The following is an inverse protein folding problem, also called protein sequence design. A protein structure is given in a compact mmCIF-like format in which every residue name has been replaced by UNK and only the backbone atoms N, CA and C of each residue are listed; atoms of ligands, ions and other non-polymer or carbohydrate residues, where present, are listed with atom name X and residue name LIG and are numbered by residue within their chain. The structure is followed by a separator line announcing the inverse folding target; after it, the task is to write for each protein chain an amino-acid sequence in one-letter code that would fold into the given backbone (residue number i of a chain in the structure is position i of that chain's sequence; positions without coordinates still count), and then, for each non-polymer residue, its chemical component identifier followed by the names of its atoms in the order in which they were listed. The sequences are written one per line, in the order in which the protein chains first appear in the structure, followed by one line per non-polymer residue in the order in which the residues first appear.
data_IF_457201894316
#
_entry.id   IF_457201894316
#
_cell.length_a   1.000
_cell.length_b   1.000
_cell.length_c   1.000
_cell.angle_alpha   90.00
_cell.angle_beta   90.00
_cell.angle_gamma   90.00
#
_symmetry.space_group_name_H-M   'P 1'
#
loop_
_entity.id
_entity.type
_entity.pdbx_description
1 polymer ?
#
# COMPACT_ATOMS: atom_id res chain seq x y z
N UNK A 1 18.76 33.46 -67.53
CA UNK A 1 18.25 33.72 -66.25
C UNK A 1 19.44 34.29 -65.67
N UNK A 2 19.60 35.20 -64.48
CA UNK A 2 20.95 35.33 -63.84
C UNK A 2 21.10 34.16 -63.39
N UNK A 3 22.10 33.68 -62.93
CA UNK A 3 22.38 32.27 -62.12
C UNK A 3 22.25 32.66 -60.60
N UNK A 4 21.73 31.64 -60.18
CA UNK A 4 21.27 31.84 -58.85
C UNK A 4 22.51 32.10 -57.69
N UNK A 5 22.02 33.57 -56.87
CA UNK A 5 23.55 33.67 -55.98
C UNK A 5 23.09 33.05 -54.45
N UNK A 6 24.59 32.36 -53.53
CA UNK A 6 23.65 31.65 -52.44
C UNK A 6 23.82 33.38 -51.95
N UNK A 7 22.64 32.61 -50.60
CA UNK A 7 22.39 33.44 -49.32
C UNK A 7 22.56 33.13 -48.68
N UNK A 8 22.62 33.71 -47.34
CA UNK A 8 23.31 33.42 -45.65
C UNK A 8 21.78 33.01 -45.05
N UNK A 9 22.08 31.78 -45.12
CA UNK A 9 21.01 30.97 -43.85
C UNK A 9 21.67 30.71 -42.59
N UNK A 10 20.82 31.22 -41.81
CA UNK A 10 21.11 31.16 -39.91
C UNK A 10 20.49 30.08 -38.94
N UNK A 11 21.76 28.89 -38.47
CA UNK A 11 20.68 27.90 -37.82
C UNK A 11 21.04 27.99 -36.70
N UNK A 12 19.83 27.38 -35.23
CA UNK A 12 19.60 27.70 -34.00
C UNK A 12 18.98 27.02 -33.65
N UNK A 13 19.17 26.64 -32.13
CA UNK A 13 18.39 25.23 -31.52
C UNK A 13 17.86 25.64 -30.90
N UNK A 14 16.57 25.46 -30.06
CA UNK A 14 15.82 25.59 -28.78
C UNK A 14 16.12 24.20 -28.11
N UNK A 15 15.69 24.64 -26.48
CA UNK A 15 15.87 23.51 -25.21
C UNK A 15 14.21 22.93 -25.55
N UNK A 16 13.79 22.18 -26.17
CA UNK A 16 12.18 22.09 -26.06
C UNK A 16 11.65 23.05 -27.41
N UNK A 17 10.12 22.54 -27.88
CA UNK A 17 9.70 22.77 -29.26
C UNK A 17 9.51 24.17 -28.58
N UNK A 18 9.00 24.98 -27.66
CA UNK A 18 8.81 25.97 -27.31
C UNK A 18 9.44 27.17 -26.40
N UNK A 19 11.13 26.43 -25.95
CA UNK A 19 11.99 26.16 -25.00
C UNK A 19 12.37 27.56 -25.99
N UNK A 20 13.62 28.37 -24.66
CA UNK A 20 14.35 29.36 -25.37
C UNK A 20 15.41 28.48 -25.84
N UNK A 21 16.37 29.62 -26.82
CA UNK A 21 17.44 29.11 -27.70
C UNK A 21 18.56 29.07 -26.90
N UNK A 22 19.09 28.09 -27.22
CA UNK A 22 20.04 27.07 -26.53
C UNK A 22 21.25 28.29 -26.99
N UNK A 23 21.72 28.76 -25.91
CA UNK A 23 23.24 29.76 -25.79
C UNK A 23 24.81 28.91 -26.06
N UNK A 24 24.95 27.60 -25.31
CA UNK A 24 25.84 26.50 -25.46
C UNK A 24 26.27 26.46 -26.55
N UNK A 25 27.25 26.11 -26.72
CA UNK A 25 28.17 25.34 -28.44
C UNK A 25 27.36 23.95 -28.40
N UNK A 26 27.13 23.80 -29.69
CA UNK A 26 26.43 22.42 -30.05
C UNK A 26 26.97 22.03 -31.10
N UNK A 27 26.85 20.85 -32.15
CA UNK A 27 27.41 20.75 -33.48
C UNK A 27 26.56 20.34 -34.22
N UNK A 28 26.70 21.13 -35.23
CA UNK A 28 26.12 21.21 -36.71
C UNK A 28 26.68 20.68 -37.85
N UNK A 29 26.04 19.89 -38.34
CA UNK A 29 26.34 19.27 -39.34
C UNK A 29 25.03 19.74 -40.74
N UNK A 30 25.36 20.11 -41.96
CA UNK A 30 24.72 20.26 -42.87
C UNK A 30 24.85 19.77 -44.33
N UNK A 31 24.28 19.23 -44.99
CA UNK A 31 24.29 18.73 -46.15
C UNK A 31 23.60 19.12 -47.41
N UNK A 32 23.69 18.60 -48.83
CA UNK A 32 23.09 19.02 -49.75
C UNK A 32 22.90 17.57 -50.69
N UNK A 33 22.20 16.78 -50.34
CA UNK A 33 22.25 15.16 -50.64
C UNK A 33 23.59 14.41 -50.52
N UNK A 34 24.66 14.05 -50.92
CA UNK A 34 25.63 13.59 -50.61
C UNK A 34 26.79 13.89 -49.78
N UNK A 35 26.76 15.79 -50.20
CA UNK A 35 27.85 16.52 -50.21
C UNK A 35 27.42 17.33 -48.95
N UNK A 36 28.55 17.28 -48.08
CA UNK A 36 27.91 17.91 -46.93
C UNK A 36 29.14 19.06 -46.97
N UNK A 37 27.90 20.21 -46.33
CA UNK A 37 28.57 21.64 -46.48
C UNK A 37 29.35 22.17 -45.31
N UNK A 38 28.14 22.02 -43.85
CA UNK A 38 29.36 22.03 -42.53
C UNK A 38 29.34 20.72 -42.12
N UNK A 39 30.67 20.56 -41.86
CA UNK A 39 30.92 19.17 -41.04
C UNK A 39 31.26 18.89 -39.69
N UNK A 40 30.67 18.72 -38.39
CA UNK A 40 30.61 19.01 -37.31
C UNK A 40 31.51 20.43 -36.48
N UNK A 41 30.59 21.44 -37.33
CA UNK A 41 30.97 22.93 -36.44
C UNK A 41 30.32 22.93 -35.63
N UNK A 42 30.83 23.58 -34.72
CA UNK A 42 30.78 24.18 -33.16
C UNK A 42 30.58 25.88 -33.22
N UNK A 43 29.00 25.73 -32.45
CA UNK A 43 28.92 27.15 -32.22
C UNK A 43 27.05 26.88 -31.75
N UNK A 44 26.57 28.31 -31.02
CA UNK A 44 25.23 27.53 -30.34
C UNK A 44 24.07 28.50 -31.25
N UNK A 45 25.21 29.48 -32.37
CA UNK A 45 24.25 29.75 -34.14
C UNK A 45 25.40 29.29 -34.79
N UNK A 46 25.17 29.09 -36.17
CA UNK A 46 26.17 28.86 -37.25
C UNK A 46 25.27 29.47 -38.41
N UNK A 47 25.97 29.16 -39.47
CA UNK A 47 25.78 29.95 -40.28
C UNK A 47 26.26 29.42 -41.72
N UNK A 48 25.21 29.47 -43.11
CA UNK A 48 25.93 29.26 -44.29
C UNK A 48 25.47 29.78 -45.34
N UNK A 49 26.18 30.29 -46.72
CA UNK A 49 25.61 30.40 -47.81
C UNK A 49 25.23 29.53 -48.20
N UNK A 50 23.97 29.58 -49.16
CA UNK A 50 23.13 28.27 -49.83
C UNK A 50 22.42 29.00 -51.03
N UNK A 51 22.54 27.68 -52.19
CA UNK A 51 21.99 28.54 -53.00
C UNK A 51 20.33 27.39 -53.23
N UNK A 52 19.65 28.35 -53.55
CA UNK A 52 18.29 27.54 -53.50
C UNK A 52 18.46 25.78 -53.87
N UNK A 53 17.37 25.33 -52.99
CA UNK A 53 17.60 23.68 -52.94
C UNK A 53 16.93 23.05 -52.03
N UNK A 54 17.33 21.74 -52.03
CA UNK A 54 16.77 20.87 -50.51
C UNK A 54 17.77 20.76 -49.70
N UNK A 55 17.97 21.07 -48.50
CA UNK A 55 18.60 20.88 -47.60
C UNK A 55 19.00 19.65 -46.53
N UNK A 56 19.63 18.84 -45.67
CA UNK A 56 19.09 18.06 -44.58
C UNK A 56 20.39 19.44 -43.35
N UNK A 57 19.54 19.45 -42.55
CA UNK A 57 20.35 19.86 -41.35
C UNK A 57 20.24 19.20 -40.03
N UNK A 58 21.30 18.90 -39.30
CA UNK A 58 21.20 18.19 -38.08
C UNK A 58 22.23 18.80 -36.94
N UNK A 59 21.90 18.76 -35.93
CA UNK A 59 21.98 18.99 -34.58
C UNK A 59 22.10 18.53 -32.96
N UNK A 60 23.34 17.91 -32.51
CA UNK A 60 23.71 17.84 -31.51
C UNK A 60 24.21 18.14 -30.63
N UNK A 61 23.85 18.52 -28.81
CA UNK A 61 24.28 18.69 -27.69
C UNK A 61 24.70 17.57 -26.70
N UNK A 62 26.30 18.46 -27.05
CA UNK A 62 27.33 17.28 -26.58
C UNK A 62 27.03 17.02 -24.48
N UNK A 63 26.10 17.60 -24.43
CA UNK A 63 25.48 17.45 -22.78
C UNK A 63 25.08 16.17 -22.49
N UNK A 64 24.18 16.18 -23.20
CA UNK A 64 23.29 14.90 -23.12
C UNK A 64 23.27 14.03 -23.88
N UNK A 65 24.26 14.38 -25.66
CA UNK A 65 23.62 13.90 -26.26
C UNK A 65 22.48 13.76 -27.58
N UNK A 66 21.61 14.42 -26.90
CA UNK A 66 20.30 14.82 -27.68
C UNK A 66 20.89 15.58 -29.24
N UNK A 67 20.16 14.94 -29.91
CA UNK A 67 20.24 15.32 -31.39
C UNK A 67 18.81 15.77 -32.34
N UNK A 68 18.76 16.12 -32.93
CA UNK A 68 17.59 16.61 -33.85
C UNK A 68 18.12 17.08 -35.23
N UNK A 69 17.09 16.56 -36.48
CA UNK A 69 17.32 17.11 -37.71
C UNK A 69 16.21 17.57 -38.50
N UNK A 70 16.41 17.49 -39.65
CA UNK A 70 15.09 18.34 -40.35
C UNK A 70 15.80 18.71 -41.59
N UNK A 71 14.81 18.49 -42.28
CA UNK A 71 15.05 19.01 -44.52
C UNK A 71 14.47 19.59 -44.25
N UNK A 72 14.90 21.02 -45.07
CA UNK A 72 14.27 22.40 -45.77
C UNK A 72 14.86 22.69 -46.59
N UNK A 73 14.11 23.47 -47.29
CA UNK A 73 13.98 23.82 -49.37
C UNK A 73 14.48 25.43 -48.75
N UNK A 74 15.43 25.67 -49.31
CA UNK A 74 16.58 27.00 -49.52
C UNK A 74 15.59 27.46 -50.45
N UNK A 75 14.79 29.27 -50.31
CA UNK A 75 15.17 29.89 -51.88
C UNK A 75 15.67 30.43 -51.94
N UNK A 76 15.31 31.94 -52.55
CA UNK A 76 16.30 32.89 -52.86
C UNK A 76 16.28 34.06 -51.66
N UNK A 77 15.56 34.23 -50.76
CA UNK A 77 15.86 34.91 -49.66
C UNK A 77 16.60 34.63 -48.37
N UNK A 78 17.58 35.81 -47.69
CA UNK A 78 17.81 34.43 -46.29
C UNK A 78 16.64 33.99 -45.28
N UNK A 79 17.01 33.35 -44.85
CA UNK A 79 15.91 32.70 -43.71
C UNK A 79 16.93 32.14 -42.37
N UNK A 80 16.28 32.11 -41.36
CA UNK A 80 16.62 31.49 -40.17
C UNK A 80 15.91 30.00 -40.15
N UNK A 81 16.45 29.18 -39.60
CA UNK A 81 16.15 27.89 -39.73
C UNK A 81 16.52 27.27 -37.89
N UNK A 82 15.36 26.81 -36.83
CA UNK A 82 15.34 26.26 -36.25
C UNK A 82 15.07 25.12 -35.78
N UNK A 83 16.33 24.32 -35.13
CA UNK A 83 15.64 23.06 -34.57
C UNK A 83 15.21 22.84 -33.43
N UNK A 84 13.84 22.18 -32.78
CA UNK A 84 13.99 21.69 -31.14
C UNK A 84 14.91 20.87 -30.68
N UNK A 85 15.84 20.75 -29.76
CA UNK A 85 16.00 19.92 -29.71
C UNK A 85 15.14 19.39 -28.11
N UNK A 86 15.73 17.89 -27.40
CA UNK A 86 14.58 17.59 -26.40
C UNK A 86 15.13 18.35 -25.18
N UNK A 87 13.84 18.89 -24.38
CA UNK A 87 14.31 19.56 -23.01
C UNK A 87 15.45 19.04 -22.45
N UNK A 88 16.77 19.98 -22.35
CA UNK A 88 17.58 19.53 -20.51
C UNK A 88 16.63 19.16 -19.77
N UNK A 89 17.14 18.12 -19.39
CA UNK A 89 16.31 17.72 -17.92
C UNK A 89 17.07 17.88 -16.89
N UNK A 90 16.95 18.39 -15.73
CA UNK A 90 17.42 18.76 -14.37
C UNK A 90 18.35 17.87 -14.15
N UNK A 91 19.37 17.88 -13.17
CA UNK A 91 20.31 16.79 -12.55
C UNK A 91 19.88 15.98 -11.42
N UNK A 92 19.30 15.12 -11.12
CA UNK A 92 19.35 14.52 -9.70
C UNK A 92 19.75 13.65 -9.20
N UNK A 93 20.00 13.11 -7.86
CA UNK A 93 21.05 11.59 -7.70
C UNK A 93 20.32 11.19 -6.54
N UNK A 94 20.24 9.83 -5.90
CA UNK A 94 19.42 8.96 -5.25
C UNK A 94 20.71 7.85 -4.15
N UNK A 95 20.81 8.15 -3.15
CA UNK A 95 21.40 7.50 -1.99
C UNK A 95 20.53 6.74 -1.00
N UNK A 96 20.69 5.40 -1.24
CA UNK A 96 19.74 4.73 -0.34
C UNK A 96 21.04 2.81 -0.04
N UNK A 97 20.72 2.34 1.16
CA UNK A 97 20.91 1.42 1.31
C UNK A 97 20.99 0.66 0.13
N UNK A 98 21.84 -0.21 0.03
CA UNK A 98 21.58 -1.09 -1.19
C UNK A 98 20.53 -2.43 -1.68
N UNK A 99 19.99 -2.97 -0.36
CA UNK A 99 19.35 -3.69 0.22
C UNK A 99 18.22 -3.33 1.36
N UNK A 100 17.26 -3.78 1.50
CA UNK A 100 16.40 -3.70 2.67
C UNK A 100 14.99 -4.82 2.55
N UNK A 101 14.50 -4.32 4.02
CA UNK A 101 13.33 -5.70 3.91
C UNK A 101 11.94 -5.51 3.20
N UNK A 102 11.77 -6.41 3.06
CA UNK A 102 10.10 -6.02 2.53
C UNK A 102 8.98 -5.71 3.23
N UNK A 103 8.10 -4.74 2.52
CA UNK A 103 7.30 -3.74 3.43
C UNK A 103 7.86 -3.06 4.46
N UNK A 104 9.58 -2.53 4.79
CA UNK A 104 9.99 -1.65 5.59
C UNK A 104 9.82 -0.27 5.24
N UNK A 105 10.14 0.61 6.00
CA UNK A 105 10.32 1.77 5.13
C UNK A 105 11.53 2.24 4.96
N UNK A 106 12.33 2.68 3.93
CA UNK A 106 13.72 3.04 3.56
C UNK A 106 13.91 4.67 3.37
N UNK A 107 14.66 4.86 4.17
CA UNK A 107 15.24 6.43 3.80
C UNK A 107 15.98 6.64 2.81
N UNK A 108 15.58 7.39 1.95
CA UNK A 108 16.34 7.74 0.30
C UNK A 108 17.02 9.24 0.45
N UNK A 109 17.81 9.54 0.70
CA UNK A 109 18.12 10.55 0.12
C UNK A 109 18.33 11.20 -1.08
N UNK A 110 18.10 12.13 -1.33
CA UNK A 110 18.06 12.92 -2.70
C UNK A 110 18.14 14.32 -2.66
N UNK A 111 18.68 14.43 -3.46
CA UNK A 111 18.63 15.92 -4.81
C UNK A 111 18.73 16.15 -6.10
N UNK A 112 17.74 16.94 -5.81
CA UNK A 112 17.13 17.40 -7.92
C UNK A 112 16.61 18.71 -7.28
N UNK A 113 15.05 18.97 -8.22
CA UNK A 113 14.85 20.18 -8.55
C UNK A 113 13.42 20.45 -7.46
N UNK A 114 13.10 19.61 -7.11
CA UNK A 114 12.38 19.99 -5.50
C UNK A 114 11.18 20.63 -6.66
N UNK A 115 10.40 20.01 -7.27
CA UNK A 115 9.35 21.33 -7.94
C UNK A 115 8.20 20.46 -7.45
N UNK A 116 6.84 20.92 -7.47
CA UNK A 116 5.65 20.71 -6.91
C UNK A 116 5.25 19.00 -7.52
N UNK A 117 4.99 18.55 -6.56
CA UNK A 117 4.84 17.18 -6.54
C UNK A 117 5.66 16.00 -7.23
N UNK A 118 6.87 16.41 -7.37
CA UNK A 118 7.83 15.42 -7.54
C UNK A 118 8.13 14.49 -6.86
N UNK A 119 8.52 13.60 -6.67
CA UNK A 119 8.56 12.25 -5.87
C UNK A 119 9.80 11.26 -6.30
N UNK A 120 9.69 10.62 -5.00
CA UNK A 120 10.71 9.35 -5.30
C UNK A 120 10.04 8.17 -5.12
N UNK A 121 10.37 7.31 -6.62
CA UNK A 121 9.13 5.92 -6.27
C UNK A 121 10.31 4.35 -6.61
N UNK A 122 9.35 3.56 -5.86
CA UNK A 122 9.81 2.07 -6.09
C UNK A 122 8.84 1.63 -7.21
N UNK A 123 9.68 0.70 -8.39
CA UNK A 123 9.34 0.06 -8.94
C UNK A 123 10.05 -1.03 -9.30
N UNK A 124 9.32 -1.71 -10.00
CA UNK A 124 10.06 -2.77 -11.34
C UNK A 124 10.97 -2.36 -12.20
N UNK A 125 12.45 -3.22 -12.39
CA UNK A 125 13.33 -2.37 -13.45
C UNK A 125 12.31 -2.46 -15.08
N UNK A 126 12.22 -1.80 -15.52
CA UNK A 126 11.61 -1.43 -17.06
C UNK A 126 10.34 -1.16 -16.74
N UNK A 127 9.37 -1.13 -15.65
CA UNK A 127 8.04 -1.24 -15.71
C UNK A 127 8.01 0.54 -15.75
N UNK A 128 6.54 0.89 -16.36
CA UNK A 128 6.16 2.68 -16.43
C UNK A 128 6.06 3.01 -15.29
N UNK A 129 5.45 2.11 -14.53
CA UNK A 129 4.45 2.54 -13.17
C UNK A 129 5.38 2.11 -12.06
N UNK A 130 4.94 2.10 -10.79
CA UNK A 130 5.58 2.14 -9.72
C UNK A 130 4.82 1.80 -8.48
N UNK A 131 5.38 0.96 -7.85
CA UNK A 131 4.52 0.57 -6.51
C UNK A 131 4.26 1.13 -5.27
N UNK A 132 5.10 2.08 -5.25
CA UNK A 132 5.08 2.88 -3.62
C UNK A 132 5.76 4.10 -4.10
N UNK A 133 5.36 5.59 -3.72
CA UNK A 133 6.18 6.50 -4.18
C UNK A 133 6.05 7.88 -2.55
N UNK A 134 6.90 8.22 -2.27
CA UNK A 134 7.15 9.61 -1.16
C UNK A 134 7.21 11.09 -2.23
N UNK A 135 6.37 12.16 -2.21
CA UNK A 135 6.81 13.10 -2.74
C UNK A 135 7.90 13.75 -2.05
N UNK A 136 8.76 14.50 -2.93
CA UNK A 136 9.78 14.96 -2.13
C UNK A 136 9.65 16.32 -1.28
N UNK A 137 8.84 16.76 -1.12
CA UNK A 137 7.97 18.32 -0.62
C UNK A 137 8.33 17.40 0.65
N UNK A 138 7.93 16.64 1.25
CA UNK A 138 8.12 15.75 2.40
C UNK A 138 9.99 16.45 3.39
N UNK A 139 10.52 16.39 2.52
CA UNK A 139 12.04 16.77 2.57
C UNK A 139 13.10 15.48 2.14
N UNK A 140 14.31 15.47 2.30
CA UNK A 140 15.17 14.68 2.17
C UNK A 140 15.81 14.24 3.71
N UNK A 141 15.87 13.28 3.69
CA UNK A 141 15.41 11.62 3.15
C UNK A 141 13.89 11.92 3.02
N UNK A 142 13.59 11.13 2.01
CA UNK A 142 11.96 10.16 1.96
C UNK A 142 12.42 9.41 2.64
N UNK A 143 11.21 8.90 3.21
CA UNK A 143 10.78 8.03 3.64
C UNK A 143 9.56 7.24 2.91
N UNK A 144 10.58 5.97 2.04
CA UNK A 144 9.56 5.03 1.31
C UNK A 144 9.04 3.78 1.39
N UNK A 145 8.07 3.44 1.51
CA UNK A 145 7.29 2.52 1.72
C UNK A 145 8.20 1.34 0.73
N UNK A 146 8.73 0.07 1.19
CA UNK A 146 9.16 -0.69 -0.01
C UNK A 146 8.01 -1.87 -0.07
N UNK A 147 8.01 -2.50 -1.18
CA UNK A 147 6.74 -3.44 -1.47
C UNK A 147 6.89 -4.39 -0.85
N UNK A 148 5.99 -5.42 -0.47
CA UNK A 148 5.99 -6.71 0.41
C UNK A 148 6.27 -8.08 -0.31
N UNK A 149 6.60 -7.78 -1.72
CA UNK A 149 7.21 -8.98 -2.30
C UNK A 149 8.45 -8.59 -2.11
N UNK A 150 9.76 -9.85 -2.43
CA UNK A 150 10.61 -9.74 -2.41
C UNK A 150 11.62 -9.66 -4.19
N UNK A 151 12.23 -9.01 -4.47
CA UNK A 151 13.08 -9.21 -5.43
C UNK A 151 13.69 -7.82 -5.93
N UNK A 152 14.01 -7.45 -7.30
CA UNK A 152 15.02 -6.29 -7.54
C UNK A 152 14.00 -5.18 -7.97
N UNK A 153 14.55 -4.36 -7.59
CA UNK A 153 13.43 -3.08 -8.19
C UNK A 153 14.54 -1.93 -8.17
N UNK A 154 14.21 -0.93 -8.29
CA UNK A 154 14.60 0.58 -8.62
C UNK A 154 13.98 1.72 -8.19
N UNK A 155 14.92 2.57 -7.42
CA UNK A 155 14.53 3.70 -6.88
C UNK A 155 14.37 5.09 -7.53
N UNK A 156 13.07 5.59 -7.90
CA UNK A 156 13.05 6.47 -9.44
C UNK A 156 13.09 7.83 -8.71
N UNK A 157 13.94 8.97 -8.88
CA UNK A 157 13.58 10.68 -8.85
C UNK A 157 12.69 11.26 -9.74
N UNK A 158 11.61 11.17 -9.81
CA UNK A 158 10.65 11.81 -10.73
C UNK A 158 10.13 13.12 -10.84
N UNK A 159 10.50 13.56 -12.25
CA UNK A 159 9.97 14.96 -11.99
C UNK A 159 8.54 15.08 -12.38
N UNK A 160 7.67 15.85 -11.89
CA UNK A 160 6.31 15.54 -12.18
C UNK A 160 5.79 15.87 -13.05
N UNK A 161 6.57 16.86 -13.80
CA UNK A 161 6.12 17.62 -15.01
C UNK A 161 6.32 16.27 -15.98
N UNK A 162 5.80 15.86 -16.89
CA UNK A 162 5.93 14.67 -18.06
C UNK A 162 6.18 13.83 -17.80
N UNK A 163 6.39 13.20 -16.21
CA UNK A 163 6.76 12.08 -15.63
C UNK A 163 8.25 11.32 -15.78
N UNK A 164 9.05 12.66 -16.19
CA UNK A 164 10.57 12.29 -15.86
C UNK A 164 11.32 11.64 -15.34
N UNK A 165 11.50 10.55 -15.57
CA UNK A 165 12.47 9.96 -14.33
C UNK A 165 14.24 10.59 -14.88
N UNK A 166 14.40 11.41 -13.71
CA UNK A 166 15.69 12.21 -13.77
C UNK A 166 16.94 11.58 -13.17
N UNK A 167 16.13 10.22 -12.16
CA UNK A 167 17.52 9.43 -11.48
C UNK A 167 16.95 8.16 -11.36
N UNK A 168 17.71 6.92 -11.17
CA UNK A 168 17.58 5.53 -11.08
C UNK A 168 18.07 5.26 -10.08
N UNK A 169 18.37 4.27 -9.05
CA UNK A 169 19.15 3.87 -8.22
C UNK A 169 18.73 2.36 -8.05
N UNK A 170 19.67 1.08 -8.37
CA UNK A 170 18.61 -0.25 -8.02
C UNK A 170 18.85 -0.47 -6.39
N UNK A 171 18.29 -1.40 -5.73
CA UNK A 171 17.50 -2.05 -4.57
C UNK A 171 17.35 -3.18 -4.59
N UNK A 172 17.67 -3.94 -3.93
CA UNK A 172 17.30 -5.51 -3.30
C UNK A 172 16.06 -5.39 -2.66
N UNK A 173 14.67 -5.81 -2.70
CA UNK A 173 13.94 -5.83 -1.35
C UNK A 173 14.30 -7.30 -1.02
N UNK A 174 14.46 -7.54 0.16
CA UNK A 174 15.09 -8.53 0.30
C UNK A 174 13.60 -9.55 1.42
N UNK A 175 13.50 -10.89 1.56
CA UNK A 175 12.17 -11.39 2.16
C UNK A 175 12.43 -11.56 3.69
N UNK A 176 11.36 -11.52 4.37
CA UNK A 176 10.98 -11.37 5.20
C UNK A 176 10.40 -12.51 6.24
N UNK A 177 10.29 -12.69 7.07
CA UNK A 177 10.04 -14.13 7.65
C UNK A 177 9.02 -13.93 9.31
N UNK A 178 8.04 -14.71 9.45
CA UNK A 178 7.83 -14.64 10.40
C UNK A 178 7.27 -15.70 11.79
N UNK A 179 7.24 -15.94 12.70
CA UNK A 179 6.76 -17.19 13.54
C UNK A 179 5.60 -16.82 14.82
N UNK A 180 4.89 -17.94 14.91
CA UNK A 180 3.69 -18.08 15.71
C UNK A 180 4.21 -19.24 16.61
N UNK A 181 3.66 -19.22 18.02
CA UNK A 181 3.68 -19.65 19.00
C UNK A 181 2.34 -19.71 19.47
N UNK A 182 0.97 -21.03 19.81
CA UNK A 182 -0.07 -20.59 20.73
C UNK A 182 -0.07 -22.06 21.34
N UNK A 183 -1.04 -22.11 22.15
CA UNK A 183 -2.18 -23.53 22.11
C UNK A 183 -2.57 -24.27 20.90
N UNK A 184 -2.49 -25.74 20.48
CA UNK A 184 -3.07 -26.37 19.52
C UNK A 184 -4.43 -26.13 19.64
N UNK A 185 -5.63 -26.17 20.72
CA UNK A 185 -7.08 -26.08 21.29
C UNK A 185 -7.08 -25.20 22.17
N UNK A 186 -8.48 -24.62 22.01
CA UNK A 186 -8.51 -23.37 22.91
C UNK A 186 -10.31 -23.28 23.00
N UNK A 187 -11.32 -23.17 24.22
CA UNK A 187 -12.62 -23.38 24.33
C UNK A 187 -13.15 -22.04 23.17
N UNK A 188 -14.36 -21.85 22.73
CA UNK A 188 -14.69 -20.82 21.70
C UNK A 188 -15.05 -19.88 22.43
N UNK A 189 -14.96 -18.76 22.24
CA UNK A 189 -15.02 -17.52 22.45
C UNK A 189 -13.80 -16.90 23.92
N UNK A 190 -13.04 -17.74 24.08
CA UNK A 190 -11.90 -17.55 25.21
C UNK A 190 -10.62 -16.30 24.54
N UNK A 191 -9.86 -15.85 25.19
CA UNK A 191 -8.93 -15.26 24.85
C UNK A 191 -7.79 -16.13 24.71
N UNK A 192 -7.18 -16.59 23.93
CA UNK A 192 -5.75 -17.11 23.29
C UNK A 192 -4.33 -16.67 23.02
N UNK A 193 -3.45 -16.55 24.46
CA UNK A 193 -2.11 -16.15 23.74
C UNK A 193 -1.33 -16.42 22.63
N UNK A 194 -1.16 -15.28 22.05
CA UNK A 194 -0.16 -15.94 21.11
C UNK A 194 1.22 -14.99 21.21
N UNK A 195 2.20 -15.65 20.50
CA UNK A 195 3.76 -15.60 20.74
C UNK A 195 3.81 -15.35 19.19
N UNK A 196 4.46 -14.34 18.85
CA UNK A 196 5.23 -13.99 17.21
C UNK A 196 6.71 -13.57 17.13
N UNK A 197 7.11 -13.81 16.16
CA UNK A 197 8.65 -12.88 16.08
C UNK A 197 8.13 -12.97 14.79
N UNK A 198 8.81 -11.86 14.45
CA UNK A 198 8.34 -11.14 12.89
C UNK A 198 8.58 -9.89 12.80
N UNK A 199 8.75 -8.88 11.61
CA UNK A 199 8.86 -7.85 11.11
C UNK A 199 8.28 -6.54 12.24
N UNK A 200 7.19 -6.72 12.92
CA UNK A 200 6.39 -5.91 13.32
C UNK A 200 6.54 -4.10 13.04
N UNK A 201 5.57 -4.04 11.52
CA UNK A 201 5.42 -3.26 11.15
C UNK A 201 4.40 -2.71 11.37
N UNK A 202 3.94 -0.79 11.80
CA UNK A 202 3.20 -0.42 12.37
C UNK A 202 1.90 -0.78 12.60
N UNK A 203 1.27 -1.32 11.90
CA UNK A 203 -0.12 -2.35 11.01
C UNK A 203 -0.12 -3.25 11.04
N UNK A 204 1.51 -3.88 11.47
CA UNK A 204 1.16 -5.34 11.27
C UNK A 204 0.16 -6.14 12.57
N UNK A 205 -0.63 -7.61 12.42
CA UNK A 205 -1.18 -8.17 12.95
C UNK A 205 -1.22 -9.55 12.90
N UNK A 206 -1.59 -9.82 13.99
CA UNK A 206 -2.16 -11.56 14.52
C UNK A 206 -3.45 -11.11 13.82
N UNK A 207 -3.98 -12.45 13.37
CA UNK A 207 -5.30 -12.55 13.14
C UNK A 207 -5.88 -14.19 13.05
N UNK A 208 -6.77 -14.26 13.53
CA UNK A 208 -7.79 -15.71 13.63
C UNK A 208 -8.61 -15.90 12.59
N UNK A 209 -8.66 -17.17 11.36
CA UNK A 209 -9.55 -16.92 10.41
C UNK A 209 -9.82 -18.86 10.12
N UNK A 210 -11.23 -19.31 9.43
CA UNK A 210 -11.37 -20.50 8.47
C UNK A 210 -10.21 -20.85 7.53
N UNK A 211 -9.75 -21.95 7.74
CA UNK A 211 -8.88 -21.99 6.75
C UNK A 211 -9.40 -21.53 5.07
N UNK A 212 -8.31 -21.17 4.24
CA UNK A 212 -9.10 -20.69 3.03
C UNK A 212 -9.56 -19.46 2.44
N UNK A 213 -10.19 -18.90 3.68
CA UNK A 213 -10.70 -17.40 3.82
C UNK A 213 -9.55 -15.95 3.53
N UNK A 214 -10.25 -15.49 3.13
CA UNK A 214 -9.41 -14.30 2.60
C UNK A 214 -9.50 -13.54 3.97
N UNK A 215 -10.40 -13.27 4.47
CA UNK A 215 -10.78 -12.43 5.59
C UNK A 215 -10.34 -12.98 6.88
N UNK A 216 -10.88 -12.53 8.05
CA UNK A 216 -10.48 -13.10 9.02
C UNK A 216 -11.51 -12.75 10.87
N UNK A 217 -11.62 -13.92 11.53
CA UNK A 217 -13.18 -13.41 12.66
C UNK A 217 -12.51 -12.02 13.77
N UNK A 218 -11.19 -12.48 13.94
CA UNK A 218 -10.82 -11.52 14.81
C UNK A 218 -9.46 -11.04 14.95
N UNK A 219 -8.65 -10.32 15.47
CA UNK A 219 -7.12 -10.00 15.08
C UNK A 219 -6.44 -8.84 16.26
N UNK A 220 -5.06 -8.75 16.72
CA UNK A 220 -4.83 -8.41 17.67
C UNK A 220 -3.48 -7.47 16.95
N UNK A 221 -3.04 -6.37 16.67
CA UNK A 221 -2.03 -5.57 16.41
C UNK A 221 -0.74 -6.22 16.78
N UNK A 222 0.20 -6.70 16.37
CA UNK A 222 1.20 -6.76 16.72
C UNK A 222 2.33 -5.85 18.10
N UNK A 223 1.96 -4.42 17.66
CA UNK A 223 2.40 -2.73 18.47
C UNK A 223 2.30 -3.23 19.70
N UNK A 224 0.89 -4.08 19.93
CA UNK A 224 0.88 -4.13 21.29
C UNK A 224 1.81 -4.89 22.23
N UNK A 225 2.72 -5.23 22.16
CA UNK A 225 3.70 -6.63 22.18
C UNK A 225 3.22 -7.99 22.22
N UNK A 226 3.92 -9.07 22.45
CA UNK A 226 3.99 -10.59 22.46
C UNK A 226 4.18 -10.98 23.77
N UNK A 227 3.46 -11.89 24.79
CA UNK A 227 2.24 -12.51 23.73
C UNK A 227 0.98 -11.43 23.59
N UNK A 228 0.47 -11.39 22.27
CA UNK A 228 -1.12 -10.89 22.22
C UNK A 228 -1.87 -11.28 22.72
N UNK A 229 -3.69 -11.48 23.20
CA UNK A 229 -4.29 -11.83 23.89
C UNK A 229 -5.40 -12.02 22.69
N UNK A 230 -5.41 -12.90 21.53
CA UNK A 230 -6.82 -13.13 20.56
C UNK A 230 -7.99 -13.59 20.90
N UNK A 231 -9.26 -13.16 20.85
CA UNK A 231 -10.35 -13.52 21.28
C UNK A 231 -10.27 -14.26 19.84
N UNK A 232 -10.80 -15.58 20.14
CA UNK A 232 -11.25 -16.83 19.91
C UNK A 232 -12.87 -16.86 19.21
N UNK A 233 -13.30 -17.37 18.12
CA UNK A 233 -14.16 -17.53 17.08
C UNK A 233 -15.45 -17.97 18.05
N UNK A 234 -16.47 -17.87 18.51
CA UNK A 234 -17.54 -18.49 19.18
C UNK A 234 -17.99 -19.76 18.72
N UNK A 235 -17.52 -20.59 17.00
CA UNK A 235 -18.15 -21.53 16.80
C UNK A 235 -16.81 -22.12 16.83
N UNK A 236 -17.44 -23.09 17.40
CA UNK A 236 -16.27 -24.73 17.44
C UNK A 236 -15.51 -25.06 15.81
N UNK A 237 -14.57 -25.39 15.10
CA UNK A 237 -13.85 -26.04 14.67
C UNK A 237 -12.38 -25.41 14.15
N UNK A 238 -12.10 -25.87 13.24
CA UNK A 238 -10.96 -25.60 12.65
C UNK A 238 -10.62 -24.13 12.07
N UNK A 239 -9.28 -23.85 12.67
CA UNK A 239 -9.03 -22.22 12.50
C UNK A 239 -7.12 -22.57 11.85
N UNK A 240 -7.04 -20.96 11.60
CA UNK A 240 -5.36 -20.41 11.67
C UNK A 240 -5.61 -19.49 12.09
N UNK A 241 -4.47 -19.42 12.63
CA UNK A 241 -3.68 -17.98 12.94
C UNK A 241 -2.80 -17.49 11.94
N UNK A 242 -2.85 -16.19 11.59
CA UNK A 242 -2.02 -15.85 10.16
C UNK A 242 -1.30 -14.36 10.88
N UNK A 243 -0.21 -14.32 10.84
CA UNK A 243 1.05 -13.17 10.73
C UNK A 243 0.57 -12.28 9.55
N UNK A 244 0.01 -11.89 9.65
CA UNK A 244 -0.21 -10.74 8.52
C UNK A 244 0.86 -9.14 8.46
N UNK A 245 1.60 -9.11 7.39
CA UNK A 245 2.13 -7.87 7.15
C UNK A 245 0.94 -7.10 6.49
N UNK A 246 0.76 -5.77 7.37
CA UNK A 246 -0.01 -4.49 6.63
C UNK A 246 0.08 -4.42 5.23
N UNK A 247 1.55 -4.34 4.73
CA UNK A 247 1.70 -3.88 3.44
C UNK A 247 1.20 -5.13 2.36
N UNK A 248 0.24 -4.90 1.38
CA UNK A 248 -0.81 -5.77 0.90
C UNK A 248 -1.22 -7.00 1.36
N UNK A 249 -1.31 -6.76 3.17
CA UNK A 249 -1.88 -8.31 3.64
C UNK A 249 -1.18 -9.38 3.41
N UNK A 250 0.42 -9.20 3.19
CA UNK A 250 0.50 -10.97 3.42
C UNK A 250 0.89 -11.00 4.26
N UNK A 251 0.62 -12.67 4.55
CA UNK A 251 0.66 -13.53 5.29
C UNK A 251 2.10 -14.20 5.71
N UNK A 252 2.71 -14.17 6.04
CA UNK A 252 4.59 -14.15 6.82
C UNK A 252 4.42 -15.95 7.12
N UNK A 253 2.98 -15.85 7.96
CA UNK A 253 3.40 -17.02 9.08
C UNK A 253 1.99 -17.77 8.99
N UNK A 254 1.59 -18.92 9.24
CA UNK A 254 0.24 -19.47 10.00
C UNK A 254 0.66 -20.80 10.87
N UNK A 255 -0.47 -20.39 11.63
CA UNK A 255 -0.53 -21.90 12.39
C UNK A 255 -1.81 -22.41 12.88
N UNK A 256 -2.16 -23.46 12.48
CA UNK A 256 -3.48 -24.32 13.02
C UNK A 256 -3.74 -23.94 14.38
N UNK A 257 -5.06 -23.81 15.00
CA UNK A 257 -5.89 -24.23 15.85
C UNK A 257 -7.29 -24.85 16.06
N UNK A 258 -7.13 -25.75 16.92
CA UNK A 258 -8.73 -26.00 16.96
C UNK A 258 -9.78 -25.28 17.95
N UNK A 259 -11.06 -25.00 17.58
CA UNK A 259 -11.67 -24.17 18.76
C UNK A 259 -12.90 -25.08 19.23
N UNK A 260 -12.47 -25.33 20.13
CA UNK A 260 -13.61 -26.48 21.08
C UNK A 260 -15.39 -25.57 21.70
N UNK A 261 -15.63 -26.73 21.80
CA UNK A 261 -17.23 -26.38 22.35
C UNK A 261 -16.95 -26.09 23.76
N UNK A 262 -17.59 -24.75 24.26
CA UNK A 262 -17.69 -24.43 25.35
C UNK A 262 -19.43 -25.08 25.87
N UNK A 263 -19.61 -24.95 27.12
CA UNK A 263 -20.70 -25.69 28.01
C UNK A 263 -21.46 -24.78 28.72
N UNK A 264 -22.56 -24.34 29.07
CA UNK A 264 -23.15 -23.82 30.29
C UNK A 264 -24.10 -24.66 30.77
N UNK A 265 -24.33 -24.30 32.17
CA UNK A 265 -25.47 -25.16 32.79
C UNK A 265 -26.15 -23.62 33.49
N UNK A 266 -27.36 -24.31 34.00
CA UNK A 266 -28.76 -23.40 34.63
C UNK A 266 -29.42 -24.03 35.28
N UNK A 267 -29.82 -23.72 36.83
CA UNK A 267 -30.00 -24.20 37.67
C UNK A 267 -31.26 -22.76 38.52
N UNK A 268 -32.56 -23.37 37.94
CA UNK A 268 -33.37 -22.83 39.56
C UNK A 268 -34.77 -22.99 39.71
N UNK A 269 -35.89 -22.71 40.12
CA UNK A 269 -36.76 -23.12 40.66
C UNK A 269 -37.45 -23.36 38.97
N UNK A 270 -38.57 -24.38 38.94
CA UNK A 270 -39.52 -24.06 38.02
C UNK A 270 -40.45 -24.11 37.93
N UNK A 271 -40.99 -22.80 38.70
CA UNK A 271 -41.33 -21.49 38.38
C UNK A 271 -41.65 -20.21 39.27
N UNK A 272 -41.49 -19.27 39.22
CA UNK A 272 -41.64 -18.16 39.62
C UNK A 272 -42.99 -16.93 39.65
N UNK A 273 -42.76 -15.90 40.77
CA UNK A 273 -43.90 -15.16 40.57
C UNK A 273 -43.62 -13.88 39.66
N UNK A 274 -44.70 -13.44 38.55
CA UNK A 274 -44.20 -12.43 37.74
C UNK A 274 -44.34 -11.68 38.56
N UNK A 275 -43.15 -10.64 38.31
CA UNK A 275 -42.05 -9.58 38.45
C UNK A 275 -41.29 -9.60 40.00
N UNK A 276 -41.17 -10.67 40.45
CA UNK A 276 -40.52 -11.63 41.40
C UNK A 276 -39.08 -11.43 40.55
N UNK A 277 -37.85 -11.40 41.43
CA UNK A 277 -36.44 -11.80 41.23
C UNK A 277 -36.20 -12.88 41.87
N UNK A 278 -35.59 -13.72 40.46
CA UNK A 278 -35.44 -15.27 40.66
C UNK A 278 -34.09 -15.51 40.56
N UNK A 279 -33.69 -16.16 41.67
CA UNK A 279 -31.54 -16.79 41.73
C UNK A 279 -31.54 -17.34 40.94
N UNK A 280 -31.05 -17.27 39.75
CA UNK A 280 -30.49 -18.29 38.82
C UNK A 280 -28.86 -18.64 38.88
N UNK A 281 -28.78 -20.03 39.71
CA UNK A 281 -26.89 -20.64 39.42
C UNK A 281 -27.02 -20.72 38.38
N UNK A 282 -25.50 -20.58 37.98
CA UNK A 282 -24.81 -20.90 36.48
C UNK A 282 -23.88 -21.04 36.48
N UNK A 283 -23.24 -22.52 36.03
CA UNK A 283 -21.53 -22.28 35.33
C UNK A 283 -21.50 -22.72 33.88
N UNK A 284 -20.54 -21.75 33.77
CA UNK A 284 -20.04 -21.10 32.07
C UNK A 284 -18.98 -20.69 32.21
N UNK A 285 -18.52 -20.31 31.01
CA UNK A 285 -17.11 -19.49 31.03
C UNK A 285 -17.11 -18.00 31.40
N UNK A 286 -17.85 -17.39 31.44
CA UNK A 286 -17.71 -16.11 32.33
C UNK A 286 -17.55 -15.43 31.66
N UNK A 287 -17.19 -14.84 30.51
CA UNK A 287 -16.35 -14.09 29.61
C UNK A 287 -16.86 -12.63 29.86
N UNK A 288 -16.37 -11.58 29.57
CA UNK A 288 -17.01 -10.42 29.69
C UNK A 288 -18.13 -10.21 28.98
N UNK A 289 -19.15 -9.92 29.56
CA UNK A 289 -20.49 -9.33 29.39
C UNK A 289 -21.33 -10.46 28.85
N UNK A 290 -20.88 -11.62 29.31
CA UNK A 290 -22.28 -12.84 29.40
C UNK A 290 -23.23 -12.69 30.35
N UNK A 291 -24.17 -13.16 29.96
CA UNK A 291 -25.44 -13.15 30.75
C UNK A 291 -26.62 -13.79 30.58
N UNK A 292 -27.42 -13.99 31.75
CA UNK A 292 -28.61 -14.82 32.03
C UNK A 292 -29.67 -14.03 31.70
N UNK A 293 -30.53 -14.63 30.46
CA UNK A 293 -31.67 -13.92 30.04
C UNK A 293 -32.98 -14.49 30.78
N UNK A 294 -33.83 -14.00 30.47
CA UNK A 294 -35.22 -14.72 30.44
C UNK A 294 -35.88 -14.09 29.06
N UNK A 295 -36.26 -14.97 28.11
CA UNK A 295 -37.40 -14.76 27.01
C UNK A 295 -38.24 -15.60 27.11
N UNK A 296 -39.47 -15.13 26.35
CA UNK A 296 -40.31 -16.56 25.61
C UNK A 296 -40.08 -17.02 25.30
N UNK A 297 -40.75 -18.38 25.19
CA UNK A 297 -40.20 -19.41 24.70
C UNK A 297 -40.47 -19.61 23.29
N UNK A 298 -39.04 -19.49 22.39
CA UNK A 298 -39.02 -19.60 20.64
C UNK A 298 -39.22 -17.88 20.23
N UNK A 299 -38.87 -16.95 21.52
CA UNK A 299 -38.26 -15.96 20.53
C UNK A 299 -36.60 -15.76 20.68
N UNK A 300 -36.54 -15.00 19.68
CA UNK A 300 -34.83 -14.53 19.32
C UNK A 300 -33.93 -13.42 20.47
N UNK A 301 -35.17 -12.73 21.06
CA UNK A 301 -35.19 -11.37 22.31
C UNK A 301 -34.95 -12.06 23.50
N UNK A 302 -35.03 -11.43 24.23
CA UNK A 302 -35.10 -11.43 26.00
C UNK A 302 -36.08 -9.85 26.67
N UNK A 303 -36.66 -10.36 27.72
CA UNK A 303 -37.50 -9.79 28.46
C UNK A 303 -36.76 -8.72 29.61
N UNK A 304 -35.66 -9.42 30.31
CA UNK A 304 -34.85 -9.33 31.08
C UNK A 304 -33.60 -10.13 31.60
N UNK A 305 -32.57 -9.61 32.04
CA UNK A 305 -31.36 -9.91 31.90
C UNK A 305 -30.45 -9.78 33.15
N UNK A 306 -29.60 -10.74 33.94
CA UNK A 306 -29.05 -9.77 34.27
C UNK A 306 -26.89 -10.66 33.61
N UNK A 307 -25.69 -10.24 34.29
CA UNK A 307 -24.53 -10.40 33.75
C UNK A 307 -24.21 -11.09 34.89
N UNK A 308 -23.39 -12.52 34.16
CA UNK A 308 -22.68 -13.33 35.22
C UNK A 308 -21.55 -12.43 35.66
N UNK A 309 -20.72 -11.51 35.57
CA UNK A 309 -19.62 -11.21 36.37
C UNK A 309 -20.01 -10.24 37.47
N UNK A 310 -22.04 -10.61 38.20
CA UNK A 310 -21.88 -10.55 39.38
C UNK A 310 -22.26 -11.78 40.20
N UNK A 311 -21.84 -12.95 39.63
CA UNK A 311 -21.79 -13.72 40.27
C UNK A 311 -22.83 -14.95 40.22
N UNK A 312 -22.70 -15.99 40.69
CA UNK A 312 -23.77 -17.17 40.54
C UNK A 312 -24.18 -17.26 42.39
N UNK A 313 -25.44 -16.98 42.35
CA UNK A 313 -26.79 -16.97 41.84
C UNK A 313 -27.12 -15.45 40.50
N UNK A 314 -27.11 -15.66 39.66
CA UNK A 314 -27.31 -14.04 39.09
C UNK A 314 -28.79 -13.78 39.22
N UNK A 315 -29.33 -12.73 39.45
CA UNK A 315 -30.93 -12.35 40.12
C UNK A 315 -31.30 -11.60 38.76
N UNK A 316 -32.37 -12.70 38.28
CA UNK A 316 -32.72 -12.36 36.69
C UNK A 316 -34.58 -11.63 37.33
N UNK A 317 -34.72 -10.88 36.59
CA UNK A 317 -36.52 -10.21 37.39
C UNK A 317 -37.03 -11.58 36.75
N UNK A 318 -38.62 -11.49 36.79
CA UNK A 318 -39.44 -12.12 35.76
C UNK A 318 -40.17 -11.18 35.27
N UNK A 319 -40.50 -11.50 33.72
CA UNK A 319 -41.50 -10.83 33.31
C UNK A 319 -43.10 -10.38 34.00
N UNK A 320 -43.50 -9.35 34.00
CA UNK A 320 -45.16 -9.30 34.69
C UNK A 320 -46.14 -9.80 33.66
N UNK A 321 -46.13 -10.46 32.99
CA UNK A 321 -47.16 -11.29 32.18
C UNK A 321 -46.92 -12.63 32.43
N UNK A 322 -47.84 -12.98 32.96
CA UNK A 322 -47.76 -14.60 33.16
C UNK A 322 -47.72 -15.69 31.73
N UNK A 323 -47.19 -17.07 31.81
CA UNK A 323 -46.36 -17.03 30.75
C UNK A 323 -45.57 -18.43 30.67
N UNK A 324 -45.80 -19.19 29.82
CA UNK A 324 -44.12 -19.93 29.54
C UNK A 324 -43.09 -19.23 29.12
N UNK A 325 -41.74 -19.36 29.96
CA UNK A 325 -40.78 -18.47 29.59
C UNK A 325 -39.39 -19.91 29.76
N UNK A 326 -38.61 -19.07 29.12
CA UNK A 326 -37.12 -19.74 29.01
C UNK A 326 -36.21 -18.89 29.24
N UNK A 327 -35.39 -19.36 30.81
CA UNK A 327 -33.70 -18.91 31.09
C UNK A 327 -32.76 -19.49 29.94
N UNK A 328 -31.87 -18.53 29.69
CA UNK A 328 -30.81 -18.87 28.83
C UNK A 328 -29.51 -18.46 29.22
N UNK A 329 -28.77 -18.62 29.36
CA UNK A 329 -27.19 -18.34 29.40
C UNK A 329 -26.88 -18.17 27.90
N UNK A 330 -26.43 -16.86 27.57
CA UNK A 330 -25.95 -16.52 26.84
C UNK A 330 -24.33 -15.40 26.74
N UNK A 331 -23.44 -16.62 25.77
CA UNK A 331 -22.45 -15.66 25.38
C UNK A 331 -22.20 -14.37 24.61
N UNK A 332 -21.49 -13.60 24.99
CA UNK A 332 -22.07 -12.24 24.86
C UNK A 332 -21.53 -11.74 22.80
N UNK A 333 -20.27 -12.84 23.31
CA UNK A 333 -19.89 -12.72 21.43
C UNK A 333 -21.22 -13.99 20.40
N UNK A 334 -21.40 -12.76 19.68
CA UNK A 334 -22.51 -13.22 18.72
C UNK A 334 -23.54 -13.63 19.37
N UNK A 335 -23.78 -13.50 20.31
CA UNK A 335 -25.46 -14.13 21.46
C UNK A 335 -25.70 -15.18 20.99
N UNK A 336 -24.73 -15.87 21.15
CA UNK A 336 -24.48 -18.02 21.16
C UNK A 336 -25.50 -18.19 22.81
N UNK A 337 -26.65 -18.91 22.42
CA UNK A 337 -27.27 -19.40 23.67
C UNK A 337 -26.28 -20.52 23.67
N UNK A 338 -25.69 -20.72 25.15
CA UNK A 338 -25.05 -22.29 25.51
C UNK A 338 -25.79 -23.23 26.36
N UNK A 339 -26.92 -22.37 27.18
CA UNK A 339 -28.01 -23.59 27.56
C UNK A 339 -29.17 -22.55 27.92
N UNK A 340 -30.09 -23.45 28.33
CA UNK A 340 -31.77 -22.79 28.60
C UNK A 340 -32.50 -24.12 28.77
N UNK A 341 -33.11 -23.36 29.72
CA UNK A 341 -33.94 -23.80 31.05
C UNK A 341 -35.05 -23.43 30.63
N UNK A 342 -36.32 -23.91 30.70
CA UNK A 342 -38.08 -23.97 30.89
C UNK A 342 -38.15 -23.21 32.16
N UNK A 343 -39.18 -22.73 32.16
CA UNK A 343 -39.86 -22.03 33.41
C UNK A 343 -41.26 -21.55 33.51
N UNK A 344 -42.13 -21.69 34.22
CA UNK A 344 -43.82 -20.99 33.90
C UNK A 344 -43.93 -19.70 35.07
#
# INVERSE_FOLDING_TARGET
APEPMPVTVDFAATDGEDGPRIATPLIWSLSRGETAILDFERGATVSADLLPGDYLVSVLRPEDEASAEMTFAQGDAPQTVTLALPALLPPASLEAADSAPAGSTLPVTWDGPDAQNDYISVARPGDDGYETYAYTRKGSPAELLLPALPGDYELRYVLSDGRKTLATRPIAVTEVTASLDAADSVVAGAQLPVTWQGPDYANDYISVARPGDDGYESYVYTRKGSPGQLLMPPQPGDYELRYVMSQDRTVLATRRVTVTEVAATLASEDSALAGATLPVTWEGPDYANDYISIARLGDDGYENYAYTRKGSPAQVVMPTVPGDYELRYVMSQDRTVLATRPIA
#
